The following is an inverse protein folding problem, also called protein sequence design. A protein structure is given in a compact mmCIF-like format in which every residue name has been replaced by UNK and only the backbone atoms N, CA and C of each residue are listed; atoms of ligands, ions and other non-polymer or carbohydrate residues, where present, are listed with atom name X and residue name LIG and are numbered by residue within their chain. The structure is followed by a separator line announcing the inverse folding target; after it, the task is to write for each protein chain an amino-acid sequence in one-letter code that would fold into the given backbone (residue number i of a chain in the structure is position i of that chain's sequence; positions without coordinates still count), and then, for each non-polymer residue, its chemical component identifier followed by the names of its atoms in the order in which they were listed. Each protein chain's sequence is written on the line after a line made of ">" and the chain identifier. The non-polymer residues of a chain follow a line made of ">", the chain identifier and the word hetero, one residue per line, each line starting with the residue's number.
data_IF_179452505774
#
_entry.id   IF_179452505774
#
_cell.length_a   1.000
_cell.length_b   1.000
_cell.length_c   1.000
_cell.angle_alpha   90.00
_cell.angle_beta   90.00
_cell.angle_gamma   90.00
#
_symmetry.space_group_name_H-M   'P 1'
#
loop_
_entity.id
_entity.type
_entity.pdbx_description
1 polymer ?
#
# COMPACT_ATOMS: atom_id res chain seq x y z
N UNK A 1 -11.11 -19.24 30.70
CA UNK A 1 -11.38 -18.94 29.49
C UNK A 1 -11.16 -17.29 29.10
N UNK A 2 -10.46 -16.72 30.25
CA UNK A 2 -10.07 -15.54 30.13
C UNK A 2 -8.47 -15.23 30.26
N UNK A 3 -7.89 -15.86 30.64
CA UNK A 3 -5.97 -15.78 29.95
C UNK A 3 -6.07 -15.50 29.13
N UNK A 4 -6.59 -16.38 27.93
CA UNK A 4 -6.17 -16.73 26.75
C UNK A 4 -6.33 -14.95 25.63
N UNK A 5 -7.16 -14.23 25.93
CA UNK A 5 -7.32 -12.52 25.38
C UNK A 5 -6.61 -12.00 25.79
N UNK A 6 -5.76 -11.88 27.15
CA UNK A 6 -4.52 -11.21 28.09
C UNK A 6 -3.39 -11.01 26.66
N UNK A 7 -3.16 -12.92 26.61
CA UNK A 7 -1.67 -12.85 25.84
C UNK A 7 -2.17 -12.24 24.47
N UNK A 8 -3.06 -12.47 23.63
CA UNK A 8 -3.13 -11.66 22.46
C UNK A 8 -3.21 -10.17 22.69
N UNK A 9 -4.36 -9.29 23.77
CA UNK A 9 -4.31 -8.17 23.96
C UNK A 9 -2.41 -7.36 24.31
N UNK A 10 -1.68 -7.94 24.97
CA UNK A 10 -0.66 -7.68 24.87
C UNK A 10 0.49 -7.91 23.87
N UNK A 11 0.35 -8.97 23.29
CA UNK A 11 0.92 -9.27 22.13
C UNK A 11 0.51 -8.22 21.00
N UNK A 12 -0.43 -7.83 21.08
CA UNK A 12 -1.04 -6.77 20.02
C UNK A 12 -0.23 -5.54 20.47
N UNK A 13 -0.45 -4.95 21.69
CA UNK A 13 -0.09 -3.74 21.97
C UNK A 13 1.62 -4.14 22.39
N UNK A 14 2.28 -4.71 22.32
CA UNK A 14 4.06 -5.22 21.45
C UNK A 14 4.20 -5.08 20.67
N UNK A 15 3.44 -5.62 19.71
CA UNK A 15 3.35 -4.80 17.87
C UNK A 15 2.59 -3.16 17.48
N UNK A 16 2.79 -2.93 18.51
CA UNK A 16 2.44 -1.14 18.47
C UNK A 16 3.10 -0.21 18.18
N UNK A 17 3.90 0.01 16.80
CA UNK A 17 4.99 0.90 16.87
C UNK A 17 4.31 2.39 16.88
N UNK A 18 5.16 3.28 18.16
CA UNK A 18 4.84 4.88 18.04
C UNK A 18 5.49 4.94 16.62
N UNK A 19 5.11 6.23 15.73
CA UNK A 19 5.25 6.74 14.40
C UNK A 19 6.28 7.00 13.80
N UNK A 20 7.69 5.61 13.43
CA UNK A 20 8.88 6.40 13.01
C UNK A 20 9.09 7.15 12.83
N UNK A 21 9.77 7.94 13.58
CA UNK A 21 10.75 9.42 13.36
C UNK A 21 11.86 9.31 11.97
N UNK A 22 12.24 8.54 11.99
CA UNK A 22 13.74 8.14 10.84
C UNK A 22 12.78 7.80 9.79
N UNK A 23 12.24 7.65 9.22
CA UNK A 23 11.13 7.13 8.27
C UNK A 23 10.67 8.52 7.16
N UNK A 24 10.89 8.05 5.79
CA UNK A 24 10.06 9.21 4.97
C UNK A 24 8.47 8.45 4.88
N UNK A 25 7.59 9.58 4.94
CA UNK A 25 6.22 9.45 4.93
C UNK A 25 5.63 9.71 3.39
N UNK A 26 4.47 9.07 3.10
CA UNK A 26 3.97 9.20 1.79
C UNK A 26 2.18 9.05 2.55
N UNK A 27 1.44 10.32 1.75
CA UNK A 27 0.50 10.26 1.96
C UNK A 27 -0.47 10.09 0.48
N UNK A 28 -1.13 9.27 -0.15
CA UNK A 28 -1.63 8.21 -0.61
C UNK A 28 -3.12 8.52 -0.83
N UNK A 29 -3.00 9.36 -1.93
CA UNK A 29 -4.93 9.44 -2.09
C UNK A 29 -5.43 7.97 -2.83
N UNK A 30 -6.42 7.08 -3.04
CA UNK A 30 -6.51 6.13 -3.12
C UNK A 30 -7.69 5.81 -3.73
N UNK A 31 -7.77 6.86 -4.87
CA UNK A 31 -8.97 7.32 -5.63
C UNK A 31 -9.20 6.32 -7.27
N UNK A 32 -8.44 5.41 -7.39
CA UNK A 32 -8.74 3.77 -8.17
C UNK A 32 -8.57 2.73 -7.67
N UNK A 33 -8.75 3.00 -6.12
CA UNK A 33 -9.22 1.79 -5.55
C UNK A 33 -10.65 2.18 -5.30
N UNK A 34 -10.98 3.28 -4.86
CA UNK A 34 -12.25 4.23 -4.45
C UNK A 34 -13.11 3.92 -5.28
N UNK A 35 -12.68 4.38 -7.02
CA UNK A 35 -13.26 4.39 -8.11
C UNK A 35 -13.54 2.93 -8.71
N UNK A 36 -13.05 2.06 -8.53
CA UNK A 36 -13.23 0.35 -8.92
C UNK A 36 -13.98 -0.66 -8.10
N UNK A 37 -14.59 0.15 -6.27
CA UNK A 37 -14.76 -0.66 -5.35
C UNK A 37 -17.20 -0.24 -5.74
N UNK A 38 -16.89 0.70 -6.49
CA UNK A 38 -18.60 0.87 -6.63
C UNK A 38 -18.70 2.70 -6.17
N UNK A 39 -19.49 2.87 -7.68
CA UNK A 39 -19.14 4.20 -7.77
C UNK A 39 -19.51 5.52 -6.59
N UNK A 40 -18.37 6.03 -6.27
CA UNK A 40 -18.40 7.32 -6.18
C UNK A 40 -17.70 8.27 -7.06
N UNK A 41 -19.07 9.53 -6.61
CA UNK A 41 -18.76 10.67 -7.86
C UNK A 41 -17.29 11.18 -7.53
N UNK A 42 -16.35 11.94 -8.40
CA UNK A 42 -15.71 12.35 -8.21
C UNK A 42 -15.58 13.98 -7.32
N UNK A 43 -16.63 14.41 -7.78
CA UNK A 43 -17.49 15.35 -6.77
C UNK A 43 -17.30 15.97 -5.41
N UNK A 44 -17.66 14.24 -4.96
CA UNK A 44 -17.86 13.62 -3.39
C UNK A 44 -16.48 14.13 -3.00
N UNK A 45 -15.18 13.75 -3.55
CA UNK A 45 -13.72 13.09 -3.27
C UNK A 45 -13.21 14.63 -3.21
N UNK A 46 -13.53 15.16 -3.92
CA UNK A 46 -12.53 16.43 -4.61
C UNK A 46 -12.54 17.57 -3.45
N UNK A 47 -13.27 17.63 -2.72
CA UNK A 47 -13.21 18.59 -1.36
C UNK A 47 -12.36 18.43 -0.33
N UNK A 48 -12.03 16.79 -0.05
CA UNK A 48 -11.12 16.27 0.64
C UNK A 48 -9.63 15.87 0.37
N UNK A 49 -9.51 16.15 -1.31
CA UNK A 49 -8.36 15.59 -1.70
C UNK A 49 -7.60 17.43 -1.41
N UNK A 50 -8.86 18.35 -1.81
CA UNK A 50 -8.01 19.98 -1.46
C UNK A 50 -7.46 20.13 -0.02
N UNK A 51 -8.32 19.59 0.97
CA UNK A 51 -8.21 19.69 2.32
C UNK A 51 -6.78 18.92 2.74
N UNK A 52 -6.43 17.48 1.78
CA UNK A 52 -5.21 16.59 2.34
C UNK A 52 -3.91 17.30 1.53
N UNK A 53 -4.01 18.32 0.78
CA UNK A 53 -2.96 18.75 0.11
C UNK A 53 -2.48 19.72 0.89
N UNK A 54 -3.48 20.76 1.79
CA UNK A 54 -3.28 21.77 2.75
C UNK A 54 -2.20 21.41 4.14
N UNK A 55 -3.31 20.30 4.43
CA UNK A 55 -2.28 19.56 5.41
C UNK A 55 -0.83 18.80 5.39
N UNK A 56 -1.28 18.20 4.59
CA UNK A 56 0.44 17.51 4.30
C UNK A 56 1.49 18.04 3.27
N UNK A 57 1.94 19.60 4.08
CA UNK A 57 2.44 20.32 3.06
C UNK A 57 2.95 20.11 1.95
N UNK A 58 1.67 19.58 0.72
CA UNK A 58 2.45 19.20 -0.63
C UNK A 58 2.46 17.65 -0.84
N UNK A 59 2.87 17.00 -0.05
CA UNK A 59 3.57 15.30 -0.15
C UNK A 59 2.43 14.76 -0.41
N UNK A 60 1.06 15.01 -0.80
CA UNK A 60 0.05 14.24 -1.34
C UNK A 60 0.43 13.84 -3.02
N UNK A 61 -0.03 12.21 -3.12
CA UNK A 61 -0.01 11.97 -4.15
C UNK A 61 -1.23 10.89 -4.79
N UNK A 62 -1.82 10.90 -6.12
CA UNK A 62 -2.59 10.18 -6.67
C UNK A 62 -2.39 8.87 -6.77
N UNK A 63 -3.03 7.91 -6.40
CA UNK A 63 -2.67 6.54 -6.89
C UNK A 63 -3.14 6.84 -8.45
N UNK A 64 -4.26 7.50 -9.31
CA UNK A 64 -4.57 7.36 -10.40
C UNK A 64 -3.04 8.07 -10.98
N UNK A 65 -2.11 8.53 -10.50
CA UNK A 65 -0.83 8.74 -10.69
C UNK A 65 0.35 7.95 -11.07
N UNK A 66 0.10 6.61 -10.37
CA UNK A 66 0.76 5.25 -10.30
C UNK A 66 -0.01 4.49 -10.94
N UNK A 67 0.11 4.33 -12.15
CA UNK A 67 -1.01 2.98 -13.02
C UNK A 67 -0.46 1.71 -13.02
N UNK A 68 0.99 1.59 -11.88
CA UNK A 68 1.60 0.52 -11.76
C UNK A 68 1.15 -0.11 -10.37
N UNK A 69 0.59 0.64 -9.75
CA UNK A 69 -0.55 -0.07 -8.53
C UNK A 69 -1.57 -1.03 -8.74
N UNK A 70 -2.39 -0.44 -9.60
CA UNK A 70 -3.56 -1.38 -10.17
C UNK A 70 -2.92 -2.08 -10.95
N UNK A 71 -1.77 -2.43 -11.82
CA UNK A 71 -1.28 -3.72 -12.54
C UNK A 71 -0.74 -4.39 -11.51
N UNK A 72 -0.20 -4.28 -10.62
CA UNK A 72 0.24 -5.43 -9.47
C UNK A 72 -0.75 -5.84 -8.26
N UNK A 73 -1.95 -5.28 -8.68
CA UNK A 73 -3.38 -5.55 -7.15
C UNK A 73 -3.53 -6.42 -8.00
N UNK A 74 -4.03 -6.06 -9.57
CA UNK A 74 -5.06 -7.25 -10.32
C UNK A 74 -3.58 -8.77 -10.95
N UNK A 75 -2.32 -8.20 -10.53
CA UNK A 75 -1.56 -9.33 -10.55
C UNK A 75 -1.51 -10.18 -9.90
N UNK A 76 -1.62 -9.95 -8.55
CA UNK A 76 -1.29 -10.74 -7.06
C UNK A 76 -3.20 -11.37 -7.08
N UNK A 77 -4.33 -10.33 -7.42
CA UNK A 77 -5.47 -10.90 -7.52
C UNK A 77 -5.78 -12.03 -8.40
N UNK A 78 -5.07 -12.05 -9.57
CA UNK A 78 -4.98 -13.50 -10.73
C UNK A 78 -4.39 -14.43 -10.12
N UNK A 79 -3.34 -14.48 -8.90
CA UNK A 79 -2.51 -15.52 -8.51
C UNK A 79 -3.17 -15.92 -7.51
N UNK A 80 -4.95 -15.83 -6.99
CA UNK A 80 -5.04 -16.49 -6.34
C UNK A 80 -6.37 -17.06 -6.79
N UNK A 81 -6.94 -16.80 -8.45
CA UNK A 81 -7.82 -17.72 -9.07
C UNK A 81 -7.50 -18.91 -9.27
N UNK A 82 -8.16 -19.59 -8.32
CA UNK A 82 -8.66 -21.50 -8.65
C UNK A 82 -9.15 -21.37 -10.09
N UNK A 83 -8.24 -22.14 -10.76
CA UNK A 83 -9.21 -22.01 -11.98
C UNK A 83 -10.36 -22.82 -12.28
N UNK A 84 -10.56 -23.57 -10.79
CA UNK A 84 -12.26 -23.94 -10.54
C UNK A 84 -12.89 -23.47 -10.27
N UNK A 85 -12.86 -21.77 -10.01
CA UNK A 85 -13.86 -20.98 -9.61
C UNK A 85 -15.14 -20.83 -10.38
N UNK A 86 -16.16 -21.27 -10.65
CA UNK A 86 -17.28 -20.95 -11.48
C UNK A 86 -18.02 -19.77 -11.51
N UNK A 87 -17.64 -19.03 -11.13
CA UNK A 87 -17.91 -16.96 -11.20
C UNK A 87 -17.18 -16.39 -11.06
N UNK A 88 -16.82 -15.93 -12.28
CA UNK A 88 -16.15 -14.40 -11.81
C UNK A 88 -16.11 -13.52 -10.69
N UNK A 89 -15.67 -12.83 -9.63
CA UNK A 89 -16.32 -12.16 -8.71
C UNK A 89 -16.27 -10.95 -9.39
N UNK A 90 -17.05 -10.35 -8.19
CA UNK A 90 -17.73 -8.88 -7.88
C UNK A 90 -16.70 -7.83 -8.18
N UNK A 91 -15.43 -8.30 -7.61
CA UNK A 91 -14.26 -7.08 -7.37
C UNK A 91 -13.37 -8.45 -7.63
N UNK A 92 -12.28 -8.14 -8.76
CA UNK A 92 -10.97 -8.78 -9.26
C UNK A 92 -9.85 -8.85 -7.88
N UNK A 93 -9.64 -7.68 -7.84
CA UNK A 93 -9.07 -7.13 -6.43
C UNK A 93 -9.78 -6.80 -5.10
N UNK A 94 -9.05 -7.09 -4.07
CA UNK A 94 -9.90 -6.54 -2.89
C UNK A 94 -8.91 -6.17 -2.01
N UNK A 95 -9.11 -5.37 -0.94
CA UNK A 95 -8.49 -4.67 -0.22
C UNK A 95 -7.00 -5.09 0.08
N UNK A 96 -7.12 -6.06 0.34
CA UNK A 96 -5.49 -6.63 0.37
C UNK A 96 -4.83 -6.34 -0.59
N UNK A 97 -4.97 -6.67 -1.98
CA UNK A 97 -4.39 -6.97 -2.85
C UNK A 97 -3.70 -5.49 -3.38
N UNK A 98 -4.99 -4.29 -2.89
CA UNK A 98 -4.38 -3.14 -3.21
C UNK A 98 -3.54 -2.64 -2.07
N UNK A 99 -3.76 -2.95 -0.86
CA UNK A 99 -2.58 -2.54 0.59
C UNK A 99 -1.30 -2.98 -0.27
N UNK A 100 -0.90 -4.59 -0.49
CA UNK A 100 -0.01 -4.97 -0.82
C UNK A 100 0.50 -4.46 -1.65
N UNK A 101 0.15 -4.17 -3.28
CA UNK A 101 0.77 -3.62 -4.17
C UNK A 101 1.55 -2.12 -3.55
N UNK A 102 0.64 -1.42 -2.88
CA UNK A 102 1.05 -0.23 -2.48
C UNK A 102 2.11 -0.35 -2.19
N UNK A 103 2.11 -1.49 -0.65
CA UNK A 103 3.54 -1.86 -0.10
C UNK A 103 4.85 -2.11 -0.48
N UNK A 104 4.58 -3.23 -2.10
CA UNK A 104 5.82 -3.08 -2.48
C UNK A 104 6.27 -2.08 -3.42
N UNK A 105 5.39 -1.77 -4.21
CA UNK A 105 5.93 -0.93 -4.93
C UNK A 105 6.10 0.57 -4.89
N UNK A 106 5.60 1.21 -3.40
CA UNK A 106 6.18 2.46 -2.26
C UNK A 106 7.62 2.24 -1.90
N UNK A 107 7.93 0.64 -1.42
CA UNK A 107 8.65 0.33 -0.37
C UNK A 107 8.32 0.90 0.62
N UNK A 108 7.11 1.02 0.98
CA UNK A 108 7.19 1.31 2.84
C UNK A 108 6.78 -0.08 3.54
N UNK A 109 6.97 0.17 4.85
CA UNK A 109 6.79 -1.16 5.69
C UNK A 109 6.18 -0.62 6.86
N UNK A 110 5.70 0.49 7.03
CA UNK A 110 4.82 0.28 8.01
C UNK A 110 3.93 1.67 7.36
N UNK A 111 2.39 1.23 7.44
CA UNK A 111 0.92 1.83 7.46
C UNK A 111 0.09 2.32 8.70
N UNK A 112 -0.20 3.46 8.12
CA UNK A 112 -1.45 3.82 9.54
C UNK A 112 -3.07 2.64 8.92
N UNK A 113 -3.09 2.58 10.29
CA UNK A 113 -4.09 1.25 10.37
C UNK A 113 -5.52 1.82 11.54
N UNK A 114 -6.51 1.45 11.51
CA UNK A 114 -7.99 1.43 12.25
C UNK A 114 -7.44 -0.18 13.00
N UNK A 115 -7.86 -0.71 13.82
CA UNK A 115 -8.48 -1.76 14.66
C UNK A 115 -9.44 -2.23 14.06
N UNK A 116 -10.32 -2.25 12.94
CA UNK A 116 -11.30 -2.92 11.37
C UNK A 116 -10.10 -2.87 10.70
N UNK A 117 -9.00 -2.45 10.26
CA UNK A 117 -8.07 -2.68 9.03
C UNK A 117 -7.08 -3.82 9.54
N UNK A 118 -6.62 -4.36 10.60
CA UNK A 118 -5.64 -5.44 11.40
C UNK A 118 -5.56 -6.63 10.47
N UNK A 119 -7.14 -6.61 10.00
CA UNK A 119 -7.58 -8.32 8.91
C UNK A 119 -6.74 -7.95 7.84
N UNK A 120 -7.52 -7.28 7.11
CA UNK A 120 -6.53 -6.27 5.69
C UNK A 120 -5.09 -6.37 5.78
N UNK A 121 -4.68 -5.91 6.53
CA UNK A 121 -3.00 -5.53 6.82
C UNK A 121 -2.31 -7.14 6.95
N UNK A 122 -3.05 -7.90 7.71
CA UNK A 122 -2.10 -9.60 7.79
C UNK A 122 -2.78 -10.11 6.55
N UNK A 123 -3.88 -10.02 5.65
CA UNK A 123 -3.72 -10.56 4.36
C UNK A 123 -3.03 -10.23 3.21
N UNK A 124 -2.66 -8.88 3.25
CA UNK A 124 -1.84 -8.04 2.42
C UNK A 124 -0.49 -8.70 3.27
N UNK A 125 0.11 -8.62 3.95
CA UNK A 125 1.08 -9.42 4.68
C UNK A 125 1.39 -10.53 3.92
N UNK A 126 0.55 -11.74 3.47
CA UNK A 126 0.07 -13.02 3.00
C UNK A 126 0.37 -12.87 2.13
N UNK A 127 0.48 -11.61 1.34
CA UNK A 127 0.10 -11.53 -0.27
C UNK A 127 2.03 -11.09 -0.36
N UNK A 128 2.05 -10.48 0.04
CA UNK A 128 3.58 -9.70 0.04
C UNK A 128 4.56 -11.09 0.50
N UNK A 129 4.80 -12.17 1.82
CA UNK A 129 4.97 -13.33 1.82
C UNK A 129 5.61 -14.36 0.65
N UNK A 130 4.33 -14.77 -0.10
CA UNK A 130 3.92 -15.42 -1.19
C UNK A 130 4.52 -14.83 -2.68
N UNK A 131 4.73 -13.34 -2.80
CA UNK A 131 5.36 -13.17 -3.71
C UNK A 131 6.54 -12.84 -3.64
N UNK A 132 7.09 -12.58 -2.07
CA UNK A 132 8.99 -13.03 -2.25
C UNK A 132 8.96 -14.12 -2.47
N UNK A 133 8.44 -15.12 -1.80
CA UNK A 133 8.85 -16.75 -1.94
C UNK A 133 9.02 -16.94 -3.47
N UNK A 134 8.23 -16.82 -4.25
CA UNK A 134 7.94 -16.49 -6.10
C UNK A 134 9.11 -16.03 -6.58
N UNK A 135 9.74 -14.80 -5.72
CA UNK A 135 11.22 -14.37 -6.35
C UNK A 135 12.35 -14.72 -5.61
N UNK A 136 12.58 -16.02 -4.41
CA UNK A 136 13.26 -16.32 -4.20
C UNK A 136 14.33 -14.91 -3.28
N UNK A 137 13.21 -13.94 -2.58
CA UNK A 137 13.71 -13.05 -1.83
C UNK A 137 12.43 -12.84 -0.70
N UNK A 138 13.28 -12.61 0.57
CA UNK A 138 12.78 -12.62 2.01
C UNK A 138 12.02 -11.21 1.70
N UNK A 139 10.95 -10.92 1.95
CA UNK A 139 9.95 -9.88 1.91
C UNK A 139 9.71 -9.60 3.64
N UNK A 140 10.08 -8.17 3.95
CA UNK A 140 9.67 -7.65 4.75
C UNK A 140 8.21 -7.52 5.02
N UNK A 141 7.31 -7.73 6.20
CA UNK A 141 6.04 -7.64 6.41
C UNK A 141 5.81 -5.83 6.91
N UNK A 142 4.92 -5.26 6.45
CA UNK A 142 4.21 -4.57 7.34
C UNK A 142 3.77 -4.18 8.80
N UNK A 143 4.11 -3.32 9.14
CA UNK A 143 3.92 -2.92 10.38
C UNK A 143 2.91 -2.25 10.41
N UNK A 144 1.70 -2.30 11.63
CA UNK A 144 1.00 -1.57 11.55
C UNK A 144 1.60 -0.26 12.71
N UNK A 145 1.03 0.73 12.22
CA UNK A 145 1.25 2.22 12.87
C UNK A 145 -0.28 2.37 13.19
N UNK A 146 -0.88 2.34 14.44
CA UNK A 146 -1.65 2.95 15.03
C UNK A 146 -2.36 3.84 15.44
N UNK A 147 -3.34 4.22 14.53
CA UNK A 147 -4.37 5.74 14.72
C UNK A 147 -5.05 5.74 15.67
N UNK A 148 -4.78 6.92 16.47
CA UNK A 148 -4.85 7.51 18.09
C UNK A 148 -6.52 7.50 17.86
N UNK A 149 -7.48 6.79 18.61
CA UNK A 149 -8.97 6.87 19.11
C UNK A 149 -8.98 8.20 19.17
N UNK A 150 -9.78 9.21 18.57
CA UNK A 150 -10.38 10.58 18.54
C UNK A 150 -9.51 11.51 17.59
N UNK A 151 -9.22 11.12 16.57
CA UNK A 151 -8.54 11.68 15.09
C UNK A 151 -9.83 11.73 14.55
N UNK A 152 -10.27 12.53 13.51
CA UNK A 152 -11.10 12.38 13.00
C UNK A 152 -10.97 11.13 11.88
N UNK A 153 -12.12 10.68 11.76
CA UNK A 153 -12.74 8.94 11.10
C UNK A 153 -12.11 9.39 9.93
N UNK A 154 -11.36 8.04 9.92
CA UNK A 154 -10.54 7.67 8.66
C UNK A 154 -11.30 8.35 7.63
N UNK A 155 -10.90 9.19 6.35
CA UNK A 155 -11.34 9.47 5.40
C UNK A 155 -10.75 8.31 4.50
N UNK A 156 -11.97 7.17 3.70
CA UNK A 156 -11.70 5.93 3.44
C UNK A 156 -10.95 5.91 2.29
N UNK A 157 -9.81 6.72 2.00
CA UNK A 157 -8.86 7.52 0.51
C UNK A 157 -8.15 7.80 1.03
N UNK A 158 -7.63 8.48 2.04
CA UNK A 158 -5.97 8.22 2.28
C UNK A 158 -5.60 7.32 2.89
N UNK A 159 -4.38 6.58 2.25
CA UNK A 159 -3.37 5.49 3.02
C UNK A 159 -2.08 6.45 3.36
N UNK A 160 -1.44 6.72 4.57
CA UNK A 160 -0.85 7.03 5.16
C UNK A 160 0.36 5.86 5.59
N UNK A 161 1.85 5.92 5.12
CA UNK A 161 2.55 4.81 5.38
C UNK A 161 4.04 5.59 5.42
N UNK A 162 4.71 4.48 5.70
CA UNK A 162 6.26 4.78 5.83
C UNK A 162 7.41 4.10 5.44
N UNK A 163 8.84 4.50 4.79
CA UNK A 163 9.35 3.53 4.33
C UNK A 163 10.82 4.14 4.23
N UNK A 164 11.87 3.72 3.63
CA UNK A 164 13.22 4.21 3.36
C UNK A 164 13.00 5.35 2.27
N UNK A 165 13.70 6.60 2.95
CA UNK A 165 13.61 7.89 2.23
C UNK A 165 14.14 7.09 0.50
N UNK A 166 13.93 8.11 -0.11
CA UNK A 166 14.32 7.81 -1.76
C UNK A 166 15.39 8.21 -1.54
N UNK A 167 16.89 8.10 -2.32
CA UNK A 167 17.97 8.73 -2.36
C UNK A 167 18.19 10.37 -2.20
N UNK A 168 18.86 11.02 -1.38
CA UNK A 168 18.52 12.31 -0.96
C UNK A 168 18.99 13.23 -2.22
N UNK A 169 19.31 13.10 -3.48
CA UNK A 169 19.20 13.54 -4.56
C UNK A 169 17.66 14.08 -5.18
N UNK A 170 17.04 13.03 -5.31
CA UNK A 170 15.54 12.62 -5.22
C UNK A 170 14.55 13.93 -4.57
N UNK A 171 14.89 14.07 -3.55
CA UNK A 171 13.86 14.75 -2.77
C UNK A 171 14.06 16.38 -2.69
N UNK A 172 15.75 16.48 -2.57
CA UNK A 172 15.95 17.83 -2.79
C UNK A 172 15.93 19.26 -3.52
N UNK A 173 14.82 18.84 -4.32
CA UNK A 173 14.41 19.77 -5.36
C UNK A 173 13.20 19.92 -5.63
N UNK A 174 12.21 19.47 -4.55
CA UNK A 174 10.77 19.88 -4.54
C UNK A 174 10.97 20.94 -3.55
N UNK A 175 10.72 22.45 -4.61
CA UNK A 175 9.60 23.35 -4.28
C UNK A 175 8.35 23.06 -3.91
N UNK A 176 8.25 24.23 -2.71
CA UNK A 176 7.11 24.33 -2.10
C UNK A 176 5.44 24.42 -2.50
N UNK A 177 5.83 24.91 -4.74
CA UNK A 177 4.69 25.19 -5.05
C UNK A 177 4.29 23.52 -5.94
N UNK A 178 5.01 23.30 -6.48
CA UNK A 178 5.58 21.90 -7.42
C UNK A 178 5.94 20.87 -6.53
N UNK A 179 5.93 20.24 -4.93
CA UNK A 179 6.11 19.10 -4.14
C UNK A 179 5.38 17.98 -4.86
N UNK A 180 3.83 18.23 -4.65
CA UNK A 180 3.04 16.97 -5.27
C UNK A 180 3.51 16.74 -6.87
N UNK A 181 3.26 17.17 -7.72
CA UNK A 181 4.11 16.71 -9.08
C UNK A 181 4.79 15.97 -9.16
N UNK A 182 5.94 16.33 -8.59
CA UNK A 182 7.49 16.49 -9.04
C UNK A 182 7.75 15.08 -8.04
N UNK A 183 7.19 15.02 -7.02
CA UNK A 183 6.51 13.72 -5.96
C UNK A 183 6.02 12.31 -6.52
N UNK A 184 5.19 12.32 -7.29
CA UNK A 184 4.24 11.99 -7.96
C UNK A 184 5.62 10.96 -9.36
N UNK A 185 5.71 12.16 -9.96
CA UNK A 185 6.88 11.62 -10.92
C UNK A 185 8.27 10.33 -10.59
N UNK A 186 8.30 11.05 -9.16
CA UNK A 186 9.29 10.11 -8.89
C UNK A 186 8.78 9.01 -8.26
N UNK A 187 8.12 8.35 -7.59
CA UNK A 187 7.16 7.33 -7.09
C UNK A 187 7.16 7.26 -8.48
N UNK A 188 6.47 8.16 -9.33
CA UNK A 188 5.90 6.58 -10.55
C UNK A 188 6.76 6.02 -10.76
N UNK A 189 8.54 6.63 -11.52
CA UNK A 189 9.37 5.96 -11.85
C UNK A 189 9.75 4.91 -10.93
N UNK A 190 9.91 4.83 -9.75
CA UNK A 190 10.38 3.85 -8.69
C UNK A 190 9.40 2.90 -8.76
N UNK A 191 8.26 3.07 -9.40
CA UNK A 191 6.93 2.11 -8.98
C UNK A 191 7.54 1.00 -10.82
N UNK A 192 7.88 2.05 -11.30
CA UNK A 192 7.61 1.09 -12.84
C UNK A 192 9.27 0.44 -12.47
N UNK A 193 10.56 0.77 -12.05
CA UNK A 193 11.46 -0.06 -12.31
C UNK A 193 11.21 -1.38 -10.99
N UNK A 194 10.69 -1.18 -10.04
CA UNK A 194 9.80 -2.51 -9.14
C UNK A 194 9.13 -3.41 -9.47
N UNK A 195 8.63 -2.69 -10.21
CA UNK A 195 7.22 -3.51 -10.96
C UNK A 195 8.17 -4.37 -12.59
N UNK A 196 8.74 -3.49 -13.43
CA UNK A 196 9.73 -4.37 -13.94
C UNK A 196 10.62 -5.19 -13.75
N UNK A 197 11.05 -4.92 -12.07
CA UNK A 197 12.21 -6.25 -11.30
C UNK A 197 11.58 -7.15 -11.23
N UNK A 198 10.26 -7.15 -10.70
CA UNK A 198 9.08 -7.96 -10.33
C UNK A 198 8.88 -8.88 -11.36
N UNK A 199 8.25 -8.36 -12.92
CA UNK A 199 8.39 -9.38 -13.84
C UNK A 199 9.60 -10.21 -14.45
N UNK A 200 10.43 -9.61 -14.17
CA UNK A 200 11.87 -10.29 -14.71
C UNK A 200 12.09 -11.04 -13.72
N UNK A 201 11.70 -11.20 -12.10
CA UNK A 201 12.18 -12.39 -11.63
C UNK A 201 11.61 -13.71 -11.56
N UNK A 202 9.64 -12.99 -11.93
CA UNK A 202 8.95 -13.73 -11.73
C UNK A 202 9.03 -14.90 -12.97
N UNK A 203 9.80 -14.20 -14.13
CA UNK A 203 9.73 -15.02 -15.34
C UNK A 203 11.12 -15.91 -15.57
N UNK A 204 12.12 -15.08 -14.70
CA UNK A 204 13.37 -16.28 -14.40
C UNK A 204 13.24 -17.16 -13.33
N UNK A 205 12.62 -17.24 -12.37
CA UNK A 205 11.78 -18.29 -11.30
C UNK A 205 11.06 -18.90 -11.79
N UNK A 206 9.79 -19.04 -12.94
CA UNK A 206 9.24 -20.37 -14.46
C UNK A 206 10.33 -20.48 -15.05
N UNK A 207 11.87 -20.03 -15.65
CA UNK A 207 12.45 -20.97 -16.35
C UNK A 207 13.54 -22.43 -15.29
N UNK A 208 13.60 -21.86 -14.10
CA UNK A 208 14.36 -23.12 -13.48
C UNK A 208 13.17 -24.01 -13.01
N UNK A 209 11.90 -23.50 -12.84
CA UNK A 209 11.32 -24.89 -12.25
C UNK A 209 10.61 -25.71 -12.97
N UNK A 210 11.14 -25.78 -14.72
CA UNK A 210 10.58 -26.15 -15.92
C UNK A 210 11.70 -27.60 -16.01
N UNK A 211 12.86 -27.67 -15.32
CA UNK A 211 14.00 -28.47 -15.74
C UNK A 211 14.36 -29.66 -14.88
#
# INVERSE_FOLDING_TARGET
>A
MEEWMGDRQVAIDSTLTERPQALWSVALVTDVQALSAAYRPYAQVAPQIARLRQTEAGHVVMESALPEIRCLAMLLAAGRLDEHCPRSPNHFADDADWLAARAFLLGVTHVEVTLGQLAVLEQANQRLLRLGRRMSQDRCVLQPVLRASGSVPSQPMVLRAWGALPPAGELSALSASDAGTQLSRILRQRCRVRLAGLMAALSAGNKNGAS
#
